data_IF_788173280921
#
_entry.id   IF_788173280921
#
_cell.length_a   1.000
_cell.length_b   1.000
_cell.length_c   1.000
_cell.angle_alpha   90.00
_cell.angle_beta   90.00
_cell.angle_gamma   90.00
#
_symmetry.space_group_name_H-M   'P 1'
#
loop_
_entity.id
_entity.type
_entity.pdbx_description
1 polymer ?
#
# COMPACT_ATOMS: atom_id res chain seq x y z
N UNK A 1 14.03 4.39 -25.58
CA UNK A 1 13.69 3.48 -24.77
C UNK A 1 11.97 3.36 -24.38
N UNK A 2 10.93 2.50 -24.70
CA UNK A 2 10.30 2.42 -24.41
C UNK A 2 9.99 1.27 -22.85
N UNK A 3 9.52 2.22 -21.51
CA UNK A 3 9.20 0.93 -20.20
C UNK A 3 7.57 0.36 -20.54
N UNK A 4 7.31 -0.72 -20.27
CA UNK A 4 6.32 -1.42 -20.31
C UNK A 4 5.51 -2.20 -19.14
N UNK A 5 4.86 -2.71 -19.22
CA UNK A 5 4.29 -3.90 -18.18
C UNK A 5 5.36 -4.55 -18.52
N UNK A 6 6.35 -4.93 -18.79
CA UNK A 6 7.27 -6.22 -18.57
C UNK A 6 8.19 -6.39 -17.52
N UNK A 7 8.42 -4.95 -17.79
CA UNK A 7 9.40 -3.76 -16.74
C UNK A 7 9.11 -3.34 -15.13
N UNK A 8 7.89 -3.76 -15.24
CA UNK A 8 7.17 -3.59 -13.91
C UNK A 8 7.43 -3.54 -12.42
N UNK A 9 8.53 -4.85 -12.31
CA UNK A 9 9.50 -4.89 -11.25
C UNK A 9 10.51 -4.35 -10.72
N UNK A 10 11.66 -4.57 -11.96
CA UNK A 10 12.81 -3.57 -12.56
C UNK A 10 12.45 -1.81 -12.11
N UNK A 11 11.42 -1.76 -12.70
CA UNK A 11 10.97 -0.07 -12.44
C UNK A 11 10.55 -0.10 -10.77
N UNK A 12 9.72 -1.20 -10.10
CA UNK A 12 9.89 -1.03 -9.02
C UNK A 12 10.95 -0.92 -7.74
N UNK A 13 11.78 -1.53 -8.66
CA UNK A 13 13.31 -1.91 -7.60
C UNK A 13 14.34 -0.38 -7.89
N UNK A 14 13.70 0.63 -8.64
CA UNK A 14 14.17 1.87 -8.89
C UNK A 14 13.79 2.62 -8.39
N UNK A 15 12.47 2.77 -7.85
CA UNK A 15 12.37 3.77 -6.41
C UNK A 15 12.90 4.11 -5.31
N UNK A 16 12.98 5.21 -5.08
CA UNK A 16 13.48 5.59 -3.98
C UNK A 16 12.76 5.13 -2.95
N UNK A 17 13.67 4.02 -2.01
CA UNK A 17 13.35 3.43 -0.59
C UNK A 17 13.55 4.66 0.60
N UNK A 18 12.35 4.66 1.13
CA UNK A 18 12.53 5.54 2.75
C UNK A 18 13.39 4.20 3.87
N UNK A 19 14.40 5.36 4.45
CA UNK A 19 15.28 4.82 5.27
C UNK A 19 14.24 3.84 6.09
N UNK A 20 13.23 4.69 6.51
CA UNK A 20 12.11 4.04 8.21
C UNK A 20 11.04 2.86 7.73
N UNK A 21 10.78 1.47 7.97
CA UNK A 21 10.22 0.59 7.93
C UNK A 21 9.40 0.57 8.95
N UNK A 22 7.80 -0.05 8.38
CA UNK A 22 6.78 -0.28 9.12
C UNK A 22 7.53 -2.37 9.92
N UNK A 23 7.59 -2.06 11.43
CA UNK A 23 7.95 -3.49 11.81
C UNK A 23 6.60 -4.01 12.43
N UNK A 24 5.51 -3.31 13.15
CA UNK A 24 4.76 -3.99 13.90
C UNK A 24 3.61 -2.72 13.54
N UNK A 25 2.17 -3.28 13.45
CA UNK A 25 1.05 -2.97 13.35
C UNK A 25 -0.14 -2.37 14.44
N UNK A 26 1.33 -1.02 15.29
CA UNK A 26 1.09 -0.18 16.53
C UNK A 26 1.13 1.30 15.69
N UNK A 27 0.65 2.49 16.74
CA UNK A 27 0.71 3.98 16.41
C UNK A 27 2.13 4.19 16.15
N UNK A 28 3.34 3.71 17.06
CA UNK A 28 4.86 4.51 16.87
C UNK A 28 4.96 3.82 15.82
N UNK A 29 5.02 2.82 15.34
CA UNK A 29 5.81 2.04 14.13
C UNK A 29 5.19 2.88 12.95
N UNK A 30 4.36 3.53 12.75
CA UNK A 30 3.79 3.96 11.56
C UNK A 30 4.20 5.31 11.42
N UNK A 31 3.93 5.90 13.04
CA UNK A 31 4.31 7.65 12.76
C UNK A 31 5.76 7.48 12.55
N UNK A 32 6.34 6.61 13.14
CA UNK A 32 8.36 6.70 12.45
C UNK A 32 8.03 6.85 11.36
N UNK A 33 7.88 5.58 10.54
CA UNK A 33 7.61 5.19 9.02
C UNK A 33 7.22 6.36 8.12
N UNK A 34 6.12 6.68 8.73
CA UNK A 34 5.38 8.22 8.31
C UNK A 34 6.04 9.37 8.49
N UNK A 35 6.16 9.75 9.19
CA UNK A 35 7.35 11.01 10.31
C UNK A 35 8.31 11.46 9.66
N UNK A 36 9.33 10.71 9.38
CA UNK A 36 10.59 10.58 8.68
C UNK A 36 10.99 11.58 7.92
N UNK A 37 12.20 12.10 7.90
CA UNK A 37 12.86 13.60 6.98
C UNK A 37 12.59 13.34 5.61
N UNK A 38 13.10 11.79 5.38
CA UNK A 38 12.92 11.69 4.04
C UNK A 38 11.58 11.70 3.44
N UNK A 39 10.61 11.53 4.30
CA UNK A 39 9.30 11.22 3.54
C UNK A 39 8.81 12.65 3.56
N UNK A 40 9.65 13.80 3.72
CA UNK A 40 9.03 15.18 3.55
C UNK A 40 9.84 15.82 2.92
N UNK A 41 10.55 15.29 1.34
CA UNK A 41 11.28 15.99 0.71
C UNK A 41 10.75 16.00 -0.25
N UNK A 42 10.19 14.73 -1.36
CA UNK A 42 9.49 14.93 -2.56
C UNK A 42 8.08 14.98 -2.44
N UNK A 43 7.79 15.94 -3.76
CA UNK A 43 6.35 16.64 -4.20
C UNK A 43 5.88 15.69 -5.17
N UNK A 44 4.74 15.74 -5.52
CA UNK A 44 4.33 15.72 -6.58
C UNK A 44 4.45 13.54 -6.70
N UNK A 45 4.72 13.00 -6.03
CA UNK A 45 4.69 11.52 -6.11
C UNK A 45 4.00 10.34 -6.38
N UNK A 46 4.37 9.25 -6.71
CA UNK A 46 3.75 8.03 -6.41
C UNK A 46 4.60 7.11 -5.38
N UNK A 47 3.44 6.36 -4.67
CA UNK A 47 4.48 5.42 -3.61
C UNK A 47 3.82 4.33 -3.54
N UNK A 48 4.69 3.38 -2.93
CA UNK A 48 4.45 2.00 -2.97
C UNK A 48 5.03 1.26 -1.52
N UNK A 49 4.00 0.33 -0.51
CA UNK A 49 4.65 -0.27 -0.07
C UNK A 49 4.49 -1.50 -0.19
N UNK A 50 5.53 -2.21 0.15
CA UNK A 50 6.00 -3.15 -0.53
C UNK A 50 6.46 -4.10 1.42
N UNK A 51 5.85 -5.31 1.22
CA UNK A 51 5.93 -6.20 2.12
C UNK A 51 7.70 -6.88 2.38
N UNK A 52 8.60 -7.40 3.48
CA UNK A 52 10.02 -7.88 2.87
C UNK A 52 9.94 -8.95 2.20
N UNK A 53 8.69 -10.05 2.12
CA UNK A 53 8.48 -11.68 1.80
C UNK A 53 7.21 -11.24 0.47
N UNK A 54 7.66 -11.98 -0.65
CA UNK A 54 6.23 -11.89 -1.51
C UNK A 54 5.01 -12.78 -1.07
N UNK A 55 3.84 -12.06 -1.30
CA UNK A 55 2.26 -12.42 -0.94
C UNK A 55 1.90 -13.11 -1.60
N UNK A 56 1.30 -14.23 -1.86
CA UNK A 56 0.53 -15.04 -3.02
C UNK A 56 -0.27 -13.86 -3.50
N UNK A 57 -0.39 -14.50 -4.76
CA UNK A 57 -1.51 -13.53 -5.32
C UNK A 57 -3.04 -14.87 -6.31
N UNK A 58 -3.42 -14.12 -6.57
CA UNK A 58 -4.47 -14.91 -7.94
C UNK A 58 -3.37 -15.32 -8.88
N UNK A 59 -2.91 -14.49 -9.45
CA UNK A 59 -1.40 -14.87 -10.58
C UNK A 59 -0.17 -14.59 -10.11
N UNK A 60 0.66 -16.02 -9.97
CA UNK A 60 2.11 -15.19 -8.77
C UNK A 60 2.32 -14.72 -7.66
N UNK A 61 3.23 -14.66 -7.18
CA UNK A 61 3.22 -13.52 -6.01
C UNK A 61 3.79 -12.43 -6.40
N UNK A 62 3.69 -11.10 -5.26
CA UNK A 62 3.86 -10.01 -5.51
C UNK A 62 4.79 -9.46 -4.17
N UNK A 63 5.50 -8.29 -3.60
CA UNK A 63 6.12 -8.33 -2.64
C UNK A 63 4.67 -6.48 -2.41
N UNK A 64 3.98 -6.66 -3.59
CA UNK A 64 3.28 -4.94 -3.23
C UNK A 64 2.14 -5.14 -2.54
N UNK A 65 1.89 -3.95 -1.56
CA UNK A 65 0.66 -3.88 -0.55
C UNK A 65 -0.19 -2.88 -1.13
N UNK A 66 0.14 -2.19 -1.80
CA UNK A 66 -0.37 -0.70 -2.03
C UNK A 66 -0.02 -0.11 -2.79
N UNK A 67 -0.23 0.50 -3.60
CA UNK A 67 0.09 2.03 -4.82
C UNK A 67 -0.69 3.07 -4.88
N UNK A 68 -0.07 4.12 -4.19
CA UNK A 68 -0.84 5.06 -4.67
C UNK A 68 -0.16 6.80 -5.07
N UNK A 69 -0.88 7.77 -4.85
CA UNK A 69 -0.49 8.97 -5.12
C UNK A 69 -0.36 10.02 -4.32
N UNK A 70 0.54 11.24 -4.15
CA UNK A 70 0.02 12.67 -3.87
C UNK A 70 0.66 13.59 -4.18
N UNK A 71 -0.04 15.12 -4.40
CA UNK A 71 0.45 16.02 -4.92
C UNK A 71 1.57 16.71 -3.50
N UNK A 72 1.21 16.86 -2.81
CA UNK A 72 1.84 16.93 -1.51
C UNK A 72 3.04 15.99 -1.19
N UNK A 73 3.76 15.92 0.18
CA UNK A 73 4.55 14.88 0.49
C UNK A 73 3.92 13.59 1.39
N UNK A 74 4.97 12.64 0.73
CA UNK A 74 4.39 11.78 1.58
C UNK A 74 3.75 11.80 3.00
N UNK A 75 4.90 12.26 3.98
CA UNK A 75 4.17 12.61 5.26
C UNK A 75 3.47 13.37 5.54
N UNK A 76 2.84 14.06 5.12
CA UNK A 76 1.66 15.14 4.85
C UNK A 76 0.79 14.17 4.72
N UNK A 77 0.33 13.20 3.42
CA UNK A 77 -0.53 12.02 3.09
C UNK A 77 -0.50 11.37 4.21
N UNK A 78 0.26 10.55 4.91
CA UNK A 78 0.38 9.11 6.09
C UNK A 78 0.10 9.85 7.88
N UNK A 79 1.13 10.79 7.38
CA UNK A 79 1.57 10.96 8.95
C UNK A 79 0.17 10.72 9.85
N UNK A 80 -0.89 11.69 9.49
CA UNK A 80 -2.69 12.07 10.18
C UNK A 80 -3.16 10.59 10.10
N UNK A 81 -2.76 9.62 8.80
CA UNK A 81 -3.49 8.52 8.79
C UNK A 81 -2.65 7.21 10.10
N UNK A 82 -1.67 7.49 10.41
CA UNK A 82 -0.97 6.38 11.29
C UNK A 82 -1.84 5.67 12.59
N UNK A 83 -2.89 6.55 13.10
CA UNK A 83 -3.12 5.87 14.16
C UNK A 83 -4.75 5.03 13.50
N UNK A 84 -5.10 5.44 12.47
CA UNK A 84 -5.83 4.50 11.74
C UNK A 84 -5.72 3.64 11.34
N UNK A 85 -4.80 3.51 10.92
CA UNK A 85 -3.68 2.06 10.08
C UNK A 85 -3.39 1.39 11.55
N UNK A 86 -3.55 1.66 12.76
CA UNK A 86 -2.85 0.95 13.87
C UNK A 86 -3.94 0.38 14.50
N UNK A 87 -5.38 1.32 14.77
CA UNK A 87 -6.11 0.83 15.50
C UNK A 87 -7.98 0.75 14.74
N UNK A 88 -8.15 0.80 13.75
CA UNK A 88 -9.51 0.68 13.13
C UNK A 88 -9.21 -1.35 13.07
N UNK A 89 -10.42 -1.72 13.29
CA UNK A 89 -10.45 -2.96 13.30
C UNK A 89 -10.09 -4.23 11.74
N UNK A 90 -10.29 -3.78 10.78
CA UNK A 90 -9.66 -3.94 9.24
C UNK A 90 -8.52 -3.45 9.33
N UNK A 91 -7.88 -1.77 9.29
CA UNK A 91 -6.77 -1.86 9.17
C UNK A 91 -5.72 -2.55 10.04
N UNK A 92 -5.85 -2.97 11.33
CA UNK A 92 -5.29 -3.73 12.37
C UNK A 92 -4.83 -5.09 11.97
N UNK A 93 -6.35 -5.54 11.55
CA UNK A 93 -6.17 -7.43 11.53
C UNK A 93 -5.24 -7.43 10.11
N UNK A 94 -5.68 -6.20 8.58
CA UNK A 94 -4.56 -6.48 7.56
C UNK A 94 -3.19 -6.03 8.07
N UNK A 95 -2.40 -5.12 8.33
CA UNK A 95 -1.27 -4.63 8.86
C UNK A 95 -0.69 -5.99 9.30
N UNK A 96 -1.64 -6.51 10.54
CA UNK A 96 -0.84 -7.48 11.60
C UNK A 96 -0.64 -8.53 10.86
N UNK A 97 -1.40 -9.30 9.84
CA UNK A 97 -1.32 -10.30 9.13
C UNK A 97 0.13 -10.11 8.26
N UNK A 98 0.48 -8.89 7.53
CA UNK A 98 0.99 -8.71 6.53
C UNK A 98 3.02 -8.74 7.37
N UNK A 99 2.68 -7.70 8.64
CA UNK A 99 3.95 -8.16 8.82
C UNK A 99 4.42 -9.20 9.82
N UNK A 100 3.15 -10.28 10.60
CA UNK A 100 3.65 -11.04 10.70
C UNK A 100 4.29 -12.38 10.04
N UNK A 101 3.52 -12.34 8.74
CA UNK A 101 3.60 -13.50 8.11
C UNK A 101 4.88 -13.14 6.74
N UNK A 102 4.77 -11.88 6.45
CA UNK A 102 5.37 -11.31 4.90
C UNK A 102 6.75 -10.40 5.38
N UNK A 103 7.23 -9.82 6.71
CA UNK A 103 7.60 -9.42 7.36
C UNK A 103 7.69 -7.74 7.03
N UNK A 104 8.44 -6.63 7.43
CA UNK A 104 7.90 -5.67 7.70
C UNK A 104 7.71 -4.42 6.05
N UNK A 105 7.38 -3.53 6.18
CA UNK A 105 7.22 -3.04 5.15
C UNK A 105 7.66 -1.72 4.98
N UNK A 106 8.26 -1.81 3.90
CA UNK A 106 9.08 -0.69 3.04
C UNK A 106 8.28 0.26 2.43
N UNK A 107 8.85 1.70 2.49
CA UNK A 107 7.74 2.40 1.24
C UNK A 107 8.70 3.10 0.59
N UNK A 108 8.39 2.71 -1.07
CA UNK A 108 9.30 3.39 -1.95
C UNK A 108 8.56 4.74 -2.77
N UNK A 109 9.18 5.30 -3.18
CA UNK A 109 8.75 6.43 -3.84
C UNK A 109 9.09 6.70 -5.31
N UNK A 110 8.22 7.22 -6.57
CA UNK A 110 9.12 8.19 -7.22
C UNK A 110 8.34 9.45 -8.35
N UNK A 111 9.17 10.04 -8.71
CA UNK A 111 8.39 11.09 -9.28
C UNK A 111 7.07 10.83 -10.22
N UNK A 112 6.38 11.25 -9.64
CA UNK A 112 4.94 11.02 -10.86
C UNK A 112 4.64 11.30 -12.55
N UNK A 113 5.69 12.35 -12.77
CA UNK A 113 6.17 12.90 -14.44
C UNK A 113 6.89 11.45 -14.94
N UNK A 114 7.52 10.35 -13.97
CA UNK A 114 7.65 9.07 -15.16
C UNK A 114 6.68 8.53 -15.68
N UNK A 115 5.39 8.14 -15.12
CA UNK A 115 4.35 7.67 -15.38
C UNK A 115 3.38 8.09 -15.99
N UNK A 116 2.91 9.53 -16.20
CA UNK A 116 1.79 10.22 -16.72
C UNK A 116 1.97 11.36 -16.80
N UNK A 117 0.76 12.37 -17.64
CA UNK A 117 0.98 13.68 -17.86
C UNK A 117 0.47 14.39 -16.15
N UNK A 118 -0.60 13.49 -15.28
CA UNK A 118 -0.55 13.39 -13.89
C UNK A 118 -0.88 12.43 -12.95
N UNK A 119 -1.09 12.73 -11.58
CA UNK A 119 -1.14 11.97 -10.45
C UNK A 119 -2.22 10.85 -11.22
N UNK A 120 -2.79 11.06 -11.37
CA UNK A 120 -4.23 10.17 -11.38
C UNK A 120 -3.97 8.96 -12.58
N UNK A 121 -3.37 9.89 -13.58
CA UNK A 121 -2.61 9.03 -15.01
C UNK A 121 -1.53 8.04 -14.41
N UNK A 122 -0.66 8.73 -13.50
CA UNK A 122 0.86 8.14 -12.99
C UNK A 122 0.08 6.89 -12.17
N UNK A 123 -0.83 7.05 -11.20
CA UNK A 123 -1.30 5.80 -10.12
C UNK A 123 -2.12 5.04 -11.39
N UNK A 124 -3.13 5.22 -12.18
CA UNK A 124 -3.40 4.19 -13.26
C UNK A 124 -2.97 3.49 -13.75
N UNK A 125 -1.81 3.78 -14.25
CA UNK A 125 -0.79 3.17 -14.99
C UNK A 125 -0.36 1.98 -14.11
N UNK A 126 0.50 2.40 -13.03
CA UNK A 126 1.08 1.37 -12.35
C UNK A 126 0.00 0.20 -11.55
N UNK A 127 -1.07 1.15 -11.43
CA UNK A 127 -2.16 -0.08 -10.69
C UNK A 127 -2.46 -1.33 -12.10
N UNK A 128 -2.25 -0.55 -13.73
CA UNK A 128 -3.02 -1.33 -14.30
C UNK A 128 -1.66 -2.02 -14.86
N UNK A 129 -0.10 -1.64 -14.72
CA UNK A 129 0.44 -2.44 -14.61
C UNK A 129 1.04 -3.85 -13.70
N UNK A 130 0.40 -3.80 -12.56
CA UNK A 130 0.35 -4.41 -11.23
C UNK A 130 -0.45 -5.41 -11.79
N UNK A 131 -2.07 -5.04 -12.03
CA UNK A 131 -3.14 -5.84 -12.66
C UNK A 131 -2.74 -7.28 -14.12
N UNK A 132 -1.72 -6.28 -14.57
CA UNK A 132 -2.10 -7.42 -15.73
C UNK A 132 -0.48 -8.59 -15.56
N UNK A 133 -0.16 -8.43 -14.22
CA UNK A 133 0.49 -9.29 -13.76
C UNK A 133 0.13 -10.09 -12.77
N UNK A 134 -0.35 -9.82 -11.74
CA UNK A 134 -1.33 -10.41 -11.14
C UNK A 134 -2.99 -10.64 -11.12
N UNK A 135 -3.70 -10.67 -11.67
CA UNK A 135 -5.39 -10.55 -12.16
C UNK A 135 -6.21 -9.59 -11.44
N UNK A 136 -5.51 -8.89 -10.32
CA UNK A 136 -6.34 -8.16 -9.20
C UNK A 136 -5.30 -6.77 -8.85
N UNK A 137 -6.27 -6.35 -7.85
CA UNK A 137 -5.40 -4.71 -7.28
C UNK A 137 -4.54 -5.37 -5.84
N UNK A 138 -3.89 -4.89 -5.71
CA UNK A 138 -2.74 -4.47 -4.20
C UNK A 138 -3.90 -4.94 -3.19
N UNK A 139 -3.51 -5.84 -2.02
CA UNK A 139 -4.60 -6.18 -1.13
C UNK A 139 -5.03 -5.20 -0.64
N UNK A 140 -4.51 -4.26 -0.20
CA UNK A 140 -5.26 -2.77 0.73
C UNK A 140 -5.31 -1.60 -0.80
N UNK A 141 -5.37 -1.48 -1.99
CA UNK A 141 -5.95 -0.78 -2.83
C UNK A 141 -7.45 -0.72 -3.05
N UNK A 142 -8.12 -1.62 -2.32
CA UNK A 142 -9.90 -1.55 -2.38
C UNK A 142 -10.03 -2.46 -1.22
N UNK A 143 -10.92 -2.36 -0.11
CA UNK A 143 -11.90 -2.60 0.71
C UNK A 143 -12.26 -1.70 1.37
N UNK A 144 -13.58 -1.66 1.12
CA UNK A 144 -14.90 -0.78 1.36
C UNK A 144 -15.95 -1.38 2.03
N UNK A 145 -15.82 -2.54 2.66
CA UNK A 145 -16.92 -3.21 3.24
C UNK A 145 -17.20 -2.20 4.56
N UNK A 146 -18.17 -1.30 4.19
CA UNK A 146 -19.39 -0.38 5.73
C UNK A 146 -19.81 -1.44 6.44
N UNK A 147 -20.22 -3.12 6.66
CA UNK A 147 -20.57 -3.56 7.08
C UNK A 147 -19.51 -4.40 7.84
N UNK A 148 -18.92 -4.16 9.16
CA UNK A 148 -17.88 -5.15 10.20
C UNK A 148 -17.96 -5.40 11.82
N UNK A 149 -19.47 -6.50 11.33
CA UNK A 149 -19.82 -6.95 12.35
C UNK A 149 -18.90 -8.40 12.67
N UNK A 150 -19.17 -9.18 13.87
CA UNK A 150 -18.31 -10.38 13.72
C UNK A 150 -19.19 -11.19 14.10
N UNK A 151 -20.91 -11.26 13.73
CA UNK A 151 -21.77 -11.60 14.12
C UNK A 151 -22.78 -11.12 13.45
N UNK A 152 -23.92 -11.98 13.42
CA UNK A 152 -25.27 -12.35 12.85
C UNK A 152 -26.09 -13.14 13.69
N UNK A 153 -27.42 -12.06 14.00
CA UNK A 153 -28.63 -12.95 15.10
C UNK A 153 -29.02 -14.11 14.26
N UNK A 154 -28.81 -15.41 15.17
CA UNK A 154 -29.95 -16.21 14.87
C UNK A 154 -31.75 -15.95 14.28
N UNK A 155 -31.56 -16.40 13.13
CA UNK A 155 -33.25 -16.68 12.88
C UNK A 155 -34.55 -16.65 14.07
N UNK A 156 -35.17 -16.12 14.30
CA UNK A 156 -36.13 -16.69 15.13
C UNK A 156 -36.74 -17.81 14.91
N UNK A 157 -37.05 -18.94 15.56
CA UNK A 157 -37.76 -19.86 14.84
C UNK A 157 -39.08 -19.88 14.72
N UNK A 158 -39.68 -19.82 13.55
CA UNK A 158 -41.06 -19.94 13.55
C UNK A 158 -41.47 -20.87 13.89
N UNK A 159 -43.16 -20.34 15.47
CA UNK A 159 -43.68 -20.95 16.05
C UNK A 159 -44.65 -21.60 15.15
#
# INVERSE_FOLDING_TARGET
>A
MLITTDDFYAELDSFRVLPEQIHTANVDSFKRAYGQEAANLDRGIVYVLRSQNPIPRLKGESDVIYIGMTKGTYRNRYLKHASLHATSAANKAKYRHILETYGPIRITIAPYNRYGPDLRTAEGQLLWWYFRHHCEYPPVNYTQTQIRTNSIPKPQAEG
#
